data_IF_579191034480
#
_entry.id   IF_579191034480
#
_cell.length_a   1.000
_cell.length_b   1.000
_cell.length_c   1.000
_cell.angle_alpha   90.00
_cell.angle_beta   90.00
_cell.angle_gamma   90.00
#
_symmetry.space_group_name_H-M   'P 1'
#
loop_
_entity.id
_entity.type
_entity.pdbx_description
1 polymer ?
#
# COMPACT_ATOMS: atom_id res chain seq x y z
N UNK A 1 -4.38 -8.38 13.00
CA UNK A 1 -3.23 -8.34 14.54
C UNK A 1 -3.33 -6.76 14.90
N UNK A 2 -3.37 -6.91 16.11
CA UNK A 2 -3.44 -5.35 16.49
C UNK A 2 -2.37 -4.11 16.75
N UNK A 3 -1.31 -5.23 16.13
CA UNK A 3 -0.06 -4.37 15.99
C UNK A 3 0.04 -3.86 14.80
N UNK A 4 -0.37 -4.02 13.51
CA UNK A 4 -0.48 -3.08 12.09
C UNK A 4 -1.38 -2.13 12.07
N UNK A 5 -2.91 -1.91 12.90
CA UNK A 5 -3.13 -1.19 13.08
C UNK A 5 -3.13 0.05 13.52
N UNK A 6 -1.95 0.14 14.23
CA UNK A 6 -1.25 1.03 14.86
C UNK A 6 -0.74 2.15 13.83
N UNK A 7 -0.15 1.34 12.20
CA UNK A 7 0.23 1.87 11.54
C UNK A 7 -0.98 3.21 10.66
N UNK A 8 -1.86 2.58 10.69
CA UNK A 8 -3.15 3.35 9.87
C UNK A 8 -3.54 4.99 10.13
N UNK A 9 -3.55 5.61 11.72
CA UNK A 9 -3.35 6.88 11.64
C UNK A 9 -2.31 7.68 11.05
N UNK A 10 -1.39 7.38 10.78
CA UNK A 10 -0.19 8.06 10.52
C UNK A 10 -0.45 7.90 8.80
N UNK A 11 -0.49 6.34 8.33
CA UNK A 11 -0.85 6.80 7.19
C UNK A 11 -2.62 7.32 6.34
N UNK A 12 -3.26 7.63 6.64
CA UNK A 12 -4.14 8.13 6.84
C UNK A 12 -3.97 10.07 6.66
N UNK A 13 -3.05 9.99 8.19
CA UNK A 13 -2.87 11.28 7.82
C UNK A 13 -2.19 11.91 6.86
N UNK A 14 -0.92 11.07 6.37
CA UNK A 14 -0.03 11.11 4.96
C UNK A 14 -1.47 11.22 3.76
N UNK A 15 -2.68 10.66 3.31
CA UNK A 15 -3.25 10.45 2.61
C UNK A 15 -4.42 11.78 2.64
N UNK A 16 -4.49 12.18 4.02
CA UNK A 16 -5.19 13.64 4.16
C UNK A 16 -4.31 15.13 3.67
N UNK A 17 -2.99 14.83 4.02
CA UNK A 17 -1.93 15.87 3.84
C UNK A 17 -1.84 15.77 2.18
N UNK A 18 -2.21 14.64 1.74
CA UNK A 18 -1.69 14.71 0.01
C UNK A 18 -3.13 15.48 -0.76
N UNK A 19 -4.28 15.06 0.09
CA UNK A 19 -5.66 15.61 -0.11
C UNK A 19 -5.92 14.19 -0.86
N UNK A 20 -5.97 12.76 -0.96
CA UNK A 20 -6.20 11.85 -1.42
C UNK A 20 -7.16 10.75 -0.79
N UNK A 21 -7.61 9.40 -1.29
CA UNK A 21 -8.22 8.31 -0.34
C UNK A 21 -6.88 7.58 0.23
N UNK A 22 -7.14 6.99 1.06
CA UNK A 22 -6.16 5.88 1.73
C UNK A 22 -5.87 4.89 -0.01
N UNK A 23 -6.54 4.21 -0.82
CA UNK A 23 -6.55 3.49 -1.38
C UNK A 23 -5.76 4.38 -2.43
N UNK A 24 -6.01 5.30 -3.33
CA UNK A 24 -5.25 6.38 -4.26
C UNK A 24 -4.57 6.49 -3.74
N UNK A 25 -3.74 7.16 -2.36
CA UNK A 25 -2.12 7.06 -1.77
C UNK A 25 -1.55 5.33 -2.00
N UNK A 26 -1.57 4.37 -1.70
CA UNK A 26 -1.42 2.88 -2.22
C UNK A 26 -0.96 2.79 -3.26
N UNK A 27 -2.13 3.47 -4.74
CA UNK A 27 -2.07 3.04 -5.86
C UNK A 27 -1.29 3.92 -6.70
N UNK A 28 -0.85 5.15 -5.95
CA UNK A 28 -0.03 6.21 -6.48
C UNK A 28 1.49 5.61 -5.85
N UNK A 29 1.43 5.27 -4.77
CA UNK A 29 2.63 5.11 -4.53
C UNK A 29 3.42 3.43 -5.60
N UNK A 30 2.66 2.82 -5.94
CA UNK A 30 3.08 1.72 -6.56
C UNK A 30 3.67 2.39 -8.30
N UNK A 31 2.41 3.23 -8.60
CA UNK A 31 2.55 3.60 -9.80
C UNK A 31 4.37 4.75 -9.64
N UNK A 32 4.68 4.91 -8.92
CA UNK A 32 5.83 5.75 -8.58
C UNK A 32 7.15 4.72 -8.48
N UNK A 33 6.84 3.76 -8.20
CA UNK A 33 7.80 2.76 -8.03
C UNK A 33 8.53 2.17 -9.32
N UNK A 34 8.28 2.07 -10.48
CA UNK A 34 8.65 2.17 -12.03
C UNK A 34 7.34 2.20 -13.12
N UNK A 35 8.55 2.47 -14.33
CA UNK A 35 7.47 2.88 -15.58
C UNK A 35 6.89 1.47 -15.92
N UNK A 36 7.29 0.32 -15.31
CA UNK A 36 6.60 -0.98 -15.73
C UNK A 36 6.04 -1.55 -14.51
N UNK A 37 5.94 -0.74 -13.62
CA UNK A 37 4.33 -1.26 -12.65
C UNK A 37 3.29 -1.03 -13.08
N UNK A 38 2.30 -2.13 -13.23
CA UNK A 38 0.63 -2.14 -13.45
C UNK A 38 0.26 -2.58 -12.51
N UNK A 39 -0.47 -1.39 -11.75
CA UNK A 39 -1.71 -1.79 -10.52
C UNK A 39 -2.89 -2.42 -11.29
N UNK A 40 -3.15 -3.68 -10.40
CA UNK A 40 -4.76 -4.21 -10.97
C UNK A 40 -5.54 -4.12 -10.25
N UNK A 41 -5.66 -3.88 -9.13
CA UNK A 41 -6.87 -2.97 -8.31
C UNK A 41 -8.27 -3.65 -8.79
N UNK A 42 -8.73 -4.84 -7.89
CA UNK A 42 -9.70 -5.74 -7.81
C UNK A 42 -11.38 -4.90 -6.85
N UNK A 43 -11.74 -4.30 -7.42
CA UNK A 43 -13.15 -4.12 -6.79
C UNK A 43 -14.85 -4.54 -7.31
N UNK A 44 -15.44 -4.36 -6.50
CA UNK A 44 -17.01 -5.17 -6.96
C UNK A 44 -18.00 -3.58 -6.83
N UNK A 45 -17.31 -2.30 -6.61
CA UNK A 45 -18.28 -1.17 -6.93
C UNK A 45 -17.44 -0.62 -7.46
N UNK A 46 -18.41 0.00 -8.62
CA UNK A 46 -17.93 1.39 -9.64
C UNK A 46 -18.02 2.62 -8.95
N UNK A 47 -18.16 3.17 -7.33
CA UNK A 47 -17.65 3.77 -7.04
C UNK A 47 -16.03 3.59 -6.30
N UNK A 48 -15.63 2.47 -5.67
CA UNK A 48 -14.51 2.36 -5.71
C UNK A 48 -13.29 2.62 -6.95
N UNK A 49 -14.67 1.81 -7.82
CA UNK A 49 -13.48 1.76 -9.34
C UNK A 49 -13.17 3.56 -9.68
N UNK A 50 -14.23 4.11 -9.34
CA UNK A 50 -13.44 5.28 -9.94
C UNK A 50 -12.60 6.28 -8.84
N UNK A 51 -13.05 5.35 -7.53
CA UNK A 51 -11.70 6.09 -6.66
C UNK A 51 -10.53 5.62 -6.65
N UNK A 52 -10.85 4.71 -6.96
CA UNK A 52 -9.03 4.22 -7.28
C UNK A 52 -8.62 4.47 -8.71
N UNK A 53 -9.49 5.03 -9.84
CA UNK A 53 -8.61 5.76 -10.82
C UNK A 53 -8.13 7.00 -10.74
N UNK A 54 -8.16 7.67 -9.66
CA UNK A 54 -8.13 8.93 -9.31
C UNK A 54 -6.60 9.12 -8.65
N UNK A 55 -6.17 7.77 -8.40
CA UNK A 55 -5.12 7.92 -8.01
C UNK A 55 -3.59 7.98 -8.90
N UNK A 56 -4.17 7.95 -10.06
CA UNK A 56 -3.33 8.80 -11.54
C UNK A 56 -2.72 10.03 -11.70
N UNK A 57 -3.78 10.63 -10.98
CA UNK A 57 -3.56 12.39 -10.76
C UNK A 57 -2.77 12.89 -9.17
N UNK A 58 -2.70 11.76 -8.42
CA UNK A 58 -2.33 11.67 -7.21
C UNK A 58 -0.57 11.95 -7.74
N UNK A 59 -0.42 13.28 -7.18
CA UNK A 59 1.18 13.61 -6.88
C UNK A 59 1.79 13.30 -5.80
N UNK A 60 2.96 12.54 -5.50
CA UNK A 60 3.52 12.01 -4.59
C UNK A 60 4.89 12.89 -4.38
N UNK A 61 5.47 13.81 -3.78
CA UNK A 61 6.69 14.49 -3.18
C UNK A 61 7.78 13.29 -3.23
N UNK A 62 9.14 13.63 -3.01
CA UNK A 62 10.01 12.97 -2.47
C UNK A 62 10.24 12.41 -1.16
N UNK A 63 9.44 13.54 -0.35
CA UNK A 63 9.25 13.37 1.04
C UNK A 63 8.52 12.57 1.51
N UNK A 64 7.01 13.01 1.00
CA UNK A 64 5.94 12.08 1.27
C UNK A 64 6.32 10.61 0.67
N UNK A 65 7.04 10.19 -0.12
CA UNK A 65 7.73 8.62 -0.70
C UNK A 65 8.81 8.00 0.53
N UNK A 66 9.54 9.17 0.97
CA UNK A 66 10.42 8.89 1.33
C UNK A 66 9.84 8.21 3.50
N UNK A 67 8.43 9.03 3.90
CA UNK A 67 8.07 9.09 4.64
C UNK A 67 7.10 7.12 4.67
N UNK A 68 5.96 7.28 3.37
CA UNK A 68 5.21 5.85 3.31
C UNK A 68 6.38 5.19 3.34
N UNK A 69 7.75 4.67 2.67
CA UNK A 69 8.61 3.24 2.64
C UNK A 69 9.18 3.35 4.09
N UNK A 70 9.80 4.21 4.98
CA UNK A 70 9.67 4.50 6.41
C UNK A 70 8.72 3.69 7.48
N UNK A 71 6.95 4.10 7.06
CA UNK A 71 6.15 3.88 7.54
C UNK A 71 5.43 2.85 7.25
N UNK A 72 5.34 2.13 6.47
CA UNK A 72 4.71 0.68 6.14
C UNK A 72 5.90 -0.12 4.74
N UNK A 73 7.04 -0.74 6.12
CA UNK A 73 7.88 -1.79 5.42
C UNK A 73 8.01 -3.26 6.11
N UNK A 74 8.94 -4.17 5.80
CA UNK A 74 9.07 -5.47 6.18
C UNK A 74 9.80 -5.38 7.64
N UNK A 75 10.14 -3.66 8.36
CA UNK A 75 9.96 -3.88 9.79
C UNK A 75 9.09 -3.69 10.49
N UNK A 76 8.30 -2.82 9.60
CA UNK A 76 7.44 -2.79 10.70
C UNK A 76 6.05 -3.26 10.50
N UNK A 77 5.70 -3.99 9.60
CA UNK A 77 4.28 -4.90 9.29
C UNK A 77 4.69 -6.40 9.80
N UNK A 78 3.43 -7.04 10.30
CA UNK A 78 4.31 -7.77 11.52
C UNK A 78 3.22 -9.08 11.18
N UNK A 79 3.44 -10.08 10.96
CA UNK A 79 2.65 -11.35 10.49
C UNK A 79 3.00 -11.87 8.79
N UNK A 80 3.14 -13.37 9.04
CA UNK A 80 3.31 -13.90 7.98
C UNK A 80 2.14 -13.59 6.58
N UNK A 81 2.56 -13.93 5.39
CA UNK A 81 1.58 -13.61 4.27
C UNK A 81 0.51 -14.61 4.23
N UNK A 82 1.04 -15.58 4.53
CA UNK A 82 0.10 -17.13 4.53
C UNK A 82 0.33 -17.71 6.00
N UNK A 83 -0.68 -18.68 6.46
CA UNK A 83 -0.13 -19.75 7.52
C UNK A 83 0.87 -20.47 7.29
N UNK A 84 1.37 -20.78 8.68
CA UNK A 84 2.10 -21.61 8.60
C UNK A 84 2.27 -22.99 7.56
N UNK A 85 1.45 -23.85 7.17
CA UNK A 85 0.87 -24.78 6.49
C UNK A 85 1.36 -24.56 5.00
N UNK A 86 0.34 -22.91 4.50
CA UNK A 86 0.58 -22.63 3.32
C UNK A 86 2.23 -21.89 2.77
N UNK A 87 2.94 -21.50 4.29
CA UNK A 87 3.98 -21.62 3.96
C UNK A 87 5.53 -22.17 3.68
N UNK A 88 5.14 -23.66 3.82
CA UNK A 88 5.48 -24.57 3.91
C UNK A 88 6.01 -25.41 2.32
N UNK A 89 4.48 -24.71 1.42
CA UNK A 89 4.31 -25.49 0.34
C UNK A 89 4.87 -24.00 -0.97
N UNK A 90 4.72 -23.19 -0.29
CA UNK A 90 5.02 -21.26 -0.76
C UNK A 90 6.55 -21.23 -0.55
N UNK A 91 7.57 -20.94 -1.32
CA UNK A 91 8.97 -20.83 -1.04
C UNK A 91 9.51 -19.33 -1.22
N UNK A 92 8.97 -18.82 -2.49
CA UNK A 92 8.76 -18.00 -2.91
C UNK A 92 8.38 -16.35 -2.17
N UNK A 93 7.77 -16.06 -0.83
CA UNK A 93 7.20 -15.00 -0.49
C UNK A 93 8.07 -14.81 1.22
N UNK A 94 9.03 -15.58 1.24
CA UNK A 94 10.08 -15.26 2.52
C UNK A 94 10.94 -14.59 2.43
N UNK A 95 11.12 -13.22 2.93
CA UNK A 95 11.90 -12.10 3.14
C UNK A 95 13.22 -12.85 3.23
N UNK A 96 14.26 -12.30 2.79
CA UNK A 96 15.61 -12.84 3.08
C UNK A 96 16.65 -12.30 4.67
#
# INVERSE_FOLDING_TARGET
>A
HAKNAALLPAYNAIAAEVGCTPSQLAIAWLLHQGGDILPIPGTRSVEHLMDDLGAVNVQLSSDVMARLDALINQHTVHGDRYNAQANSEVDTEAFA
#
